data_IF_846373934120
#
_entry.id   IF_846373934120
#
_cell.length_a   1.000
_cell.length_b   1.000
_cell.length_c   1.000
_cell.angle_alpha   90.00
_cell.angle_beta   90.00
_cell.angle_gamma   90.00
#
_symmetry.space_group_name_H-M   'P 1'
#
loop_
_entity.id
_entity.type
_entity.pdbx_description
1 polymer ?
#
# COMPACT_ATOMS: atom_id res chain seq x y z
N UNK A 1 14.37 4.04 -4.41
CA UNK A 1 14.00 3.66 -3.69
C UNK A 1 13.73 2.45 -2.52
N UNK A 2 14.20 2.11 -1.25
CA UNK A 2 14.17 1.08 -0.52
C UNK A 2 13.13 0.75 -0.03
N UNK A 3 12.46 0.03 -0.86
CA UNK A 3 11.54 -0.37 0.49
C UNK A 3 11.85 -1.64 1.53
N UNK A 4 10.78 -1.63 2.78
CA UNK A 4 10.77 -2.76 3.41
C UNK A 4 9.53 -3.72 3.59
N UNK A 5 9.70 -4.71 3.48
CA UNK A 5 8.91 -5.60 3.68
C UNK A 5 8.95 -6.09 5.28
N UNK A 6 7.79 -6.34 5.86
CA UNK A 6 7.92 -6.53 7.65
C UNK A 6 6.64 -7.59 7.74
N UNK A 7 6.43 -8.03 8.57
CA UNK A 7 4.99 -8.52 9.61
C UNK A 7 4.68 -7.85 10.38
N UNK A 8 3.78 -7.34 9.95
CA UNK A 8 2.55 -6.58 10.93
C UNK A 8 2.13 -7.04 12.21
N UNK A 9 1.71 -6.77 12.95
CA UNK A 9 1.01 -7.04 14.27
C UNK A 9 -0.31 -8.17 14.29
N UNK A 10 -1.07 -7.74 13.21
CA UNK A 10 -1.88 -8.54 12.82
C UNK A 10 -1.63 -9.69 11.73
N UNK A 11 -0.24 -9.69 11.78
CA UNK A 11 0.30 -11.41 11.51
C UNK A 11 0.32 -11.67 9.99
N UNK A 12 0.13 -10.32 9.11
CA UNK A 12 -0.01 -10.20 7.93
C UNK A 12 1.55 -9.35 7.25
N UNK A 13 1.80 -9.09 5.87
CA UNK A 13 3.04 -8.39 5.90
C UNK A 13 2.72 -6.91 5.36
N UNK A 14 3.23 -5.95 5.76
CA UNK A 14 3.43 -4.59 4.62
C UNK A 14 4.67 -3.82 4.37
N UNK A 15 4.34 -3.41 3.60
CA UNK A 15 5.30 -2.76 2.55
C UNK A 15 5.12 -1.85 2.52
N UNK A 16 6.44 -0.85 3.20
CA UNK A 16 6.73 0.35 3.70
C UNK A 16 7.86 0.96 2.29
N UNK A 17 7.62 1.90 1.75
CA UNK A 17 7.95 2.72 0.70
C UNK A 17 8.62 3.93 1.14
N UNK A 18 9.26 4.01 2.52
CA UNK A 18 9.85 5.07 3.33
C UNK A 18 9.76 6.30 2.60
N UNK A 19 10.98 6.86 1.86
CA UNK A 19 10.98 8.24 1.09
C UNK A 19 10.94 8.12 0.03
N UNK A 20 9.80 7.67 -0.38
CA UNK A 20 8.81 7.50 -1.61
C UNK A 20 8.28 8.80 -1.93
N UNK A 21 7.83 9.43 -3.08
CA UNK A 21 7.73 10.91 -2.75
C UNK A 21 6.15 10.82 -3.73
N UNK A 22 5.36 11.63 -3.10
CA UNK A 22 4.06 11.93 -3.48
C UNK A 22 3.73 11.40 -5.17
N UNK A 23 4.60 12.03 -5.66
CA UNK A 23 4.03 11.85 -7.23
C UNK A 23 4.50 10.40 -7.58
N UNK A 24 5.72 9.86 -6.74
CA UNK A 24 6.00 8.25 -6.86
C UNK A 24 4.73 7.30 -6.80
N UNK A 25 4.25 8.01 -5.06
CA UNK A 25 3.14 6.96 -4.58
C UNK A 25 2.14 7.19 -5.91
N UNK A 26 1.17 8.37 -6.20
CA UNK A 26 0.50 8.23 -6.95
C UNK A 26 0.74 7.54 -8.25
N UNK A 27 1.99 7.60 -8.72
CA UNK A 27 2.24 6.68 -10.41
C UNK A 27 1.68 4.82 -9.84
N UNK A 28 2.58 4.76 -8.79
CA UNK A 28 2.44 3.46 -8.30
C UNK A 28 0.70 2.73 -7.80
N UNK A 29 -0.01 3.62 -7.39
CA UNK A 29 -1.53 3.96 -7.57
C UNK A 29 -2.08 3.89 -8.40
N UNK A 30 -1.84 4.43 -9.39
CA UNK A 30 -2.11 4.10 -10.75
C UNK A 30 -2.00 2.74 -11.77
N UNK A 31 -0.78 2.74 -11.27
CA UNK A 31 -0.43 0.89 -11.71
C UNK A 31 -1.15 -0.24 -11.19
N UNK A 32 -1.21 0.38 -9.95
CA UNK A 32 -2.59 -0.95 -8.94
C UNK A 32 -3.57 -0.89 -9.49
N UNK A 33 -4.33 0.32 -10.05
CA UNK A 33 -5.79 0.40 -10.48
C UNK A 33 -5.57 -0.26 -11.47
N UNK A 34 -4.55 0.56 -12.52
CA UNK A 34 -4.46 -0.40 -14.00
C UNK A 34 -4.25 -1.55 -14.81
N UNK A 35 -3.41 -2.19 -14.36
CA UNK A 35 -2.65 -3.21 -14.42
C UNK A 35 -2.77 -4.39 -13.41
N UNK A 36 -3.49 -3.97 -12.08
CA UNK A 36 -3.53 -5.13 -10.91
C UNK A 36 -5.15 -5.17 -10.93
N UNK A 37 -6.24 -4.65 -11.46
CA UNK A 37 -7.25 -4.48 -11.45
C UNK A 37 -8.06 -3.68 -9.88
N UNK A 38 -7.23 -3.30 -8.88
CA UNK A 38 -7.83 -2.77 -7.76
C UNK A 38 -8.63 -0.97 -7.77
N UNK A 39 -9.46 -0.91 -7.25
CA UNK A 39 -10.36 -0.48 -6.86
C UNK A 39 -9.37 1.14 -5.50
N UNK A 40 -9.79 2.10 -5.23
CA UNK A 40 -9.79 2.76 -4.44
C UNK A 40 -10.94 2.49 -3.25
N UNK A 41 -10.66 2.52 -2.25
CA UNK A 41 -11.75 2.33 -0.71
C UNK A 41 -11.35 3.79 0.22
N UNK A 42 -12.99 4.09 0.45
CA UNK A 42 -12.83 5.01 1.40
C UNK A 42 -12.57 6.84 0.41
N UNK A 43 -12.34 7.93 1.50
CA UNK A 43 -11.65 8.84 0.85
C UNK A 43 -10.67 9.40 1.64
N UNK A 44 -9.94 9.92 0.47
CA UNK A 44 -8.32 10.30 1.30
C UNK A 44 -9.32 11.39 2.44
N UNK A 45 -8.21 11.58 3.91
CA UNK A 45 -8.37 12.17 4.48
C UNK A 45 -6.82 12.97 4.53
N UNK A 46 -7.55 14.77 4.22
CA UNK A 46 -6.27 15.47 4.01
C UNK A 46 -5.97 16.18 5.93
N UNK A 47 -5.12 16.16 6.74
CA UNK A 47 -4.53 17.40 7.62
C UNK A 47 -3.56 18.26 6.88
N UNK A 48 -3.50 19.16 8.14
CA UNK A 48 -2.44 20.18 8.02
C UNK A 48 -0.80 19.72 7.54
N UNK A 49 -0.29 18.25 7.94
CA UNK A 49 0.62 17.96 7.43
C UNK A 49 1.04 16.69 7.31
N UNK A 50 -0.54 15.73 7.51
CA UNK A 50 -0.59 14.59 7.22
C UNK A 50 -1.50 14.02 5.82
N UNK A 51 -1.56 13.20 5.45
CA UNK A 51 -2.09 12.54 4.22
C UNK A 51 -2.48 11.04 4.74
N UNK A 52 -3.62 10.51 4.75
CA UNK A 52 -3.58 9.73 5.23
C UNK A 52 -5.04 9.07 3.87
N UNK A 53 -3.97 8.25 2.78
CA UNK A 53 -4.55 7.59 1.19
C UNK A 53 -5.18 6.59 1.71
N UNK A 54 -5.98 6.10 1.08
CA UNK A 54 -7.15 5.45 0.37
C UNK A 54 -6.57 3.93 0.07
N UNK A 55 -7.12 3.40 1.11
CA UNK A 55 -7.51 1.82 0.61
C UNK A 55 -6.67 1.45 -0.79
N UNK A 56 -6.76 0.13 -0.90
CA UNK A 56 -7.14 -0.13 -2.43
C UNK A 56 -7.50 -1.64 -1.88
N UNK A 57 -8.29 -2.40 -2.77
CA UNK A 57 -9.41 -3.76 -3.47
C UNK A 57 -9.28 -3.92 -4.30
N UNK A 58 -9.23 -5.24 -4.85
CA UNK A 58 -9.67 -6.12 -5.87
C UNK A 58 -10.58 -7.41 -5.89
N UNK A 59 -10.85 -8.11 -6.39
CA UNK A 59 -12.03 -8.85 -6.13
C UNK A 59 -11.19 -10.04 -5.21
N UNK A 60 -10.43 -10.59 -4.90
CA UNK A 60 -9.64 -11.29 -3.92
C UNK A 60 -8.73 -11.07 -2.90
N UNK A 61 -8.56 -9.73 -2.47
CA UNK A 61 -8.14 -9.23 -1.09
C UNK A 61 -8.62 -7.55 -1.04
N UNK A 62 -7.65 -6.93 0.03
CA UNK A 62 -8.08 -5.32 0.10
C UNK A 62 -6.05 -5.33 0.53
N UNK A 63 -5.95 -4.05 0.09
CA UNK A 63 -4.04 -3.39 1.27
C UNK A 63 -4.76 -2.28 1.90
N UNK A 64 -4.25 -2.27 2.90
CA UNK A 64 -4.65 -0.32 3.71
C UNK A 64 -3.02 -0.13 3.38
N UNK A 65 -3.73 1.36 3.07
CA UNK A 65 -2.84 2.20 2.59
C UNK A 65 -3.29 3.51 3.55
N UNK A 66 -3.61 3.28 4.59
CA UNK A 66 -3.94 4.42 5.49
C UNK A 66 -4.67 3.98 6.40
N UNK A 67 -4.65 3.78 7.83
CA UNK A 67 -5.48 3.98 9.31
C UNK A 67 -5.12 4.12 10.08
N UNK A 68 -5.82 4.61 10.80
CA UNK A 68 -5.71 4.79 12.72
C UNK A 68 -3.90 5.72 12.77
N UNK A 69 -3.72 6.81 12.31
CA UNK A 69 -2.78 8.01 12.84
C UNK A 69 -1.36 7.41 11.93
N UNK A 70 -1.02 6.70 10.98
CA UNK A 70 -0.20 6.27 10.43
C UNK A 70 -0.09 7.08 9.09
N UNK A 71 0.56 8.07 9.11
CA UNK A 71 1.28 9.12 8.03
C UNK A 71 2.09 8.07 7.43
N UNK A 72 2.13 8.06 6.03
CA UNK A 72 3.30 7.94 4.54
C UNK A 72 2.59 6.87 3.51
N UNK A 73 3.76 6.42 3.23
CA UNK A 73 3.73 5.06 1.78
C UNK A 73 3.67 4.28 2.20
N UNK A 74 2.99 3.35 2.38
CA UNK A 74 3.23 1.68 3.19
C UNK A 74 1.51 1.37 2.38
N UNK A 75 2.04 0.07 2.19
CA UNK A 75 0.46 -1.23 1.69
C UNK A 75 0.33 -2.41 3.29
N UNK A 76 -0.61 -2.57 3.53
CA UNK A 76 -0.79 -3.32 4.46
C UNK A 76 -1.95 -4.45 4.36
N UNK A 77 -1.34 -5.75 4.50
CA UNK A 77 -2.41 -6.76 4.12
C UNK A 77 -3.36 -7.04 5.10
N UNK A 78 -4.16 -7.69 4.79
CA UNK A 78 -4.97 -8.42 5.95
C UNK A 78 -5.35 -9.63 5.60
N UNK A 79 -4.61 -10.74 4.63
CA UNK A 79 -5.10 -11.84 3.67
C UNK A 79 -3.94 -12.86 3.32
N UNK A 80 -3.69 -13.95 3.73
CA UNK A 80 -2.55 -14.61 2.65
C UNK A 80 -2.53 -14.29 1.07
N UNK A 81 -3.45 -14.10 0.48
CA UNK A 81 -3.48 -13.43 -1.09
C UNK A 81 -3.05 -12.62 -1.13
N UNK A 82 -3.15 -11.29 -0.43
CA UNK A 82 -2.45 -10.12 -0.39
C UNK A 82 -0.88 -9.95 0.47
N UNK A 83 -0.83 -10.74 1.11
CA UNK A 83 0.98 -11.51 1.29
C UNK A 83 1.57 -11.52 0.06
N UNK A 84 1.08 -12.63 -0.44
CA UNK A 84 1.87 -13.16 -1.54
C UNK A 84 1.94 -11.98 -2.58
N UNK A 85 0.96 -11.52 -2.91
CA UNK A 85 0.88 -10.41 -3.72
C UNK A 85 2.10 -8.57 -3.57
N UNK A 86 2.00 -8.62 -2.08
CA UNK A 86 3.19 -7.60 -1.49
C UNK A 86 4.32 -8.48 -1.93
N UNK A 87 4.77 -9.44 -1.52
CA UNK A 87 6.08 -10.04 -1.90
C UNK A 87 6.65 -10.21 -3.42
N UNK A 88 5.33 -10.37 -4.10
CA UNK A 88 5.61 -10.17 -5.43
C UNK A 88 5.65 -9.09 -5.86
N UNK A 89 5.81 -7.83 -5.06
CA UNK A 89 5.44 -6.39 -5.52
C UNK A 89 7.02 -6.36 -4.74
N UNK A 90 7.62 -6.34 -4.11
CA UNK A 90 8.34 -5.74 -3.48
C UNK A 90 9.35 -6.54 -3.85
N UNK A 91 9.93 -7.64 -4.56
CA UNK A 91 10.74 -8.47 -5.35
C UNK A 91 10.85 -7.90 -6.51
N UNK A 92 9.55 -7.49 -7.25
CA UNK A 92 9.87 -6.36 -8.47
C UNK A 92 9.98 -5.14 -8.39
N UNK A 93 10.49 -4.28 -6.83
CA UNK A 93 10.48 -3.24 -6.65
C UNK A 93 12.24 -3.01 -6.33
N UNK A 94 12.76 -4.49 -5.83
CA UNK A 94 13.68 -4.42 -5.38
C UNK A 94 14.77 -5.10 -6.73
N UNK A 95 14.62 -5.65 -7.98
CA UNK A 95 15.19 -5.89 -9.06
C UNK A 95 16.15 -4.67 -10.09
#
# INVERSE_FOLDING_TARGET
MSPTLDTAANGHLTLSFNALSDACWLSLAENLIKRRGFKRLGSPVIGVDEKIHQNFQCAEFSLAAGWDIWSGHYLLSDSVAGDVFLQELFDQLSS
#
